data_IF_118744796378
#
_entry.id   IF_118744796378
#
_cell.length_a   1.000
_cell.length_b   1.000
_cell.length_c   1.000
_cell.angle_alpha   90.00
_cell.angle_beta   90.00
_cell.angle_gamma   90.00
#
_symmetry.space_group_name_H-M   'P 1'
#
loop_
_entity.id
_entity.type
_entity.pdbx_description
1 polymer ?
#
# COMPACT_ATOMS: atom_id res chain seq x y z
N UNK A 1 -0.89 -8.54 -18.12
CA UNK A 1 -1.39 -7.95 -16.77
C UNK A 1 0.18 -8.22 -16.41
N UNK A 2 1.28 -8.50 -16.78
CA UNK A 2 3.20 -8.25 -16.19
C UNK A 2 3.32 -6.98 -15.58
N UNK A 3 2.62 -5.84 -17.75
CA UNK A 3 3.18 -4.43 -17.47
C UNK A 3 2.35 -3.61 -16.51
N UNK A 4 0.77 -4.15 -16.12
CA UNK A 4 0.37 -3.62 -15.00
C UNK A 4 0.89 -3.80 -13.70
N UNK A 5 0.74 -4.61 -13.25
CA UNK A 5 1.46 -4.65 -12.45
C UNK A 5 2.99 -4.34 -11.62
N UNK A 6 3.71 -3.75 -12.71
CA UNK A 6 5.04 -3.42 -12.94
C UNK A 6 4.89 -2.12 -12.61
N UNK A 7 3.85 -1.24 -13.33
CA UNK A 7 3.76 0.20 -13.24
C UNK A 7 2.96 0.63 -12.02
N UNK A 8 2.34 -0.83 -11.11
CA UNK A 8 2.21 -0.40 -10.01
C UNK A 8 2.80 -0.56 -8.80
N UNK A 9 4.23 -0.79 -8.75
CA UNK A 9 5.19 -1.61 -7.93
C UNK A 9 6.19 -0.64 -7.34
N UNK A 10 6.27 -0.55 -5.87
CA UNK A 10 6.58 0.48 -4.83
C UNK A 10 7.92 -0.44 -4.17
N UNK A 11 9.07 0.64 -4.40
CA UNK A 11 10.23 -0.06 -4.25
C UNK A 11 10.93 0.77 -2.64
N UNK A 12 11.24 0.05 -1.75
CA UNK A 12 12.30 1.28 -0.65
C UNK A 12 13.39 1.52 -0.90
N UNK A 13 14.05 0.36 -1.80
CA UNK A 13 15.34 0.52 -2.87
C UNK A 13 15.65 1.43 -3.54
N UNK A 14 16.28 2.69 -3.28
CA UNK A 14 16.91 3.67 -4.29
C UNK A 14 17.94 4.56 -3.61
N UNK A 15 17.98 5.77 -4.28
CA UNK A 15 19.24 7.10 -4.03
C UNK A 15 17.69 7.65 -2.80
N UNK A 16 18.29 7.50 -1.34
CA UNK A 16 16.89 8.09 -0.01
C UNK A 16 16.62 7.07 0.30
N UNK A 17 16.62 6.29 0.10
CA UNK A 17 15.69 4.67 0.25
C UNK A 17 16.62 3.79 1.20
N UNK A 18 16.46 2.66 1.62
CA UNK A 18 17.36 1.53 2.10
C UNK A 18 17.91 0.61 1.08
N UNK A 19 19.17 0.10 1.62
CA UNK A 19 19.99 -0.68 0.24
C UNK A 19 19.76 -2.28 1.11
N UNK A 20 19.94 -3.21 0.51
CA UNK A 20 18.93 -4.28 0.61
C UNK A 20 19.62 -5.28 1.94
N UNK A 21 21.24 -4.75 2.43
CA UNK A 21 22.22 -5.28 3.31
C UNK A 21 22.03 -4.54 4.49
N UNK A 22 21.14 -3.70 4.45
CA UNK A 22 21.33 -2.76 5.88
C UNK A 22 19.84 -2.94 6.05
N UNK A 23 18.85 -3.34 5.60
CA UNK A 23 17.60 -3.49 5.90
C UNK A 23 16.84 -4.24 6.69
N UNK A 24 16.98 -4.08 8.04
CA UNK A 24 16.67 -5.36 9.11
C UNK A 24 15.26 -5.99 8.58
N UNK A 25 14.68 -6.59 9.77
CA UNK A 25 13.59 -7.47 9.88
C UNK A 25 12.16 -7.03 10.15
N UNK A 26 12.36 -5.52 10.85
CA UNK A 26 11.48 -4.58 11.19
C UNK A 26 10.84 -3.93 9.97
N UNK A 27 11.78 -4.01 8.96
CA UNK A 27 11.41 -2.95 7.97
C UNK A 27 10.61 -3.94 6.47
N UNK A 28 11.00 -4.98 6.44
CA UNK A 28 10.04 -6.19 5.91
C UNK A 28 9.05 -6.77 6.29
N UNK A 29 8.65 -6.50 7.84
CA UNK A 29 7.38 -7.67 8.01
C UNK A 29 6.41 -6.21 7.78
N UNK A 30 4.65 -7.31 7.58
CA UNK A 30 3.84 -6.94 7.34
C UNK A 30 2.89 -6.05 8.64
N UNK A 31 3.33 -4.48 8.26
CA UNK A 31 2.17 -3.36 9.01
C UNK A 31 1.17 -3.36 8.92
N UNK A 32 0.21 -3.26 10.40
CA UNK A 32 -1.25 -3.01 10.08
C UNK A 32 -1.55 -1.75 9.41
N UNK A 33 -0.75 -1.06 9.19
CA UNK A 33 -0.92 0.24 8.11
C UNK A 33 -1.36 -0.08 6.37
N UNK A 34 -0.51 -1.26 6.54
CA UNK A 34 -0.42 -1.75 4.77
C UNK A 34 -1.96 -2.21 4.48
N UNK A 35 -2.94 -2.22 5.46
CA UNK A 35 -3.99 -2.90 5.28
C UNK A 35 -5.12 -1.69 4.53
N UNK A 36 -5.50 -2.49 3.49
CA UNK A 36 -5.92 -1.15 1.93
C UNK A 36 -5.12 -0.52 1.12
N UNK A 37 -3.99 -0.65 1.56
CA UNK A 37 -2.79 0.49 0.90
C UNK A 37 -1.88 -0.54 0.32
N UNK A 38 -0.73 -1.50 0.82
CA UNK A 38 0.02 -2.23 0.12
C UNK A 38 -0.32 -3.45 0.06
N UNK A 39 -0.51 -4.33 -0.64
CA UNK A 39 -0.35 -5.92 -0.65
C UNK A 39 0.77 -6.81 -0.19
N UNK A 40 0.09 -7.18 0.87
CA UNK A 40 0.40 -7.85 2.11
C UNK A 40 1.27 -8.91 0.97
N UNK A 41 0.81 -9.80 0.30
CA UNK A 41 1.27 -11.17 -0.43
C UNK A 41 2.02 -10.76 -1.41
N UNK A 42 2.06 -9.78 -2.34
CA UNK A 42 2.38 -9.61 -3.53
C UNK A 42 3.96 -8.82 -3.89
N UNK A 43 4.76 -9.63 -2.77
CA UNK A 43 6.05 -8.98 -2.35
C UNK A 43 7.46 -10.37 -3.48
N UNK A 44 8.21 -10.17 -4.15
CA UNK A 44 9.38 -10.88 -4.52
C UNK A 44 9.79 -11.49 -3.59
N UNK A 45 10.40 -13.20 -3.59
CA UNK A 45 10.71 -14.12 -2.60
C UNK A 45 12.39 -13.48 -2.66
N UNK A 46 12.91 -14.11 -1.83
CA UNK A 46 14.55 -13.60 -1.21
C UNK A 46 14.77 -12.36 -1.18
N UNK A 47 16.37 -12.29 -1.60
CA UNK A 47 17.02 -10.78 -0.66
C UNK A 47 15.72 -9.22 -0.42
N UNK A 48 14.87 -9.14 -1.68
CA UNK A 48 14.02 -8.32 -1.60
C UNK A 48 12.42 -8.59 -1.01
N UNK A 49 12.38 -9.20 -0.26
CA UNK A 49 10.91 -10.05 0.64
C UNK A 49 10.82 -8.25 1.43
N UNK A 50 10.12 -8.10 1.19
CA UNK A 50 8.88 -6.70 2.41
C UNK A 50 9.71 -5.32 2.05
N UNK A 51 10.71 -5.61 0.73
CA UNK A 51 11.24 -4.05 0.48
C UNK A 51 10.56 -3.73 -1.25
N UNK A 52 10.25 -4.69 -2.04
CA UNK A 52 9.48 -4.45 -3.01
C UNK A 52 7.91 -4.59 -2.77
N UNK A 53 6.84 -3.70 -3.20
CA UNK A 53 5.44 -4.15 -2.78
C UNK A 53 4.55 -3.52 -3.52
N UNK A 54 3.65 -4.27 -4.22
CA UNK A 54 2.30 -3.43 -5.02
C UNK A 54 1.25 -2.57 -4.21
N UNK A 55 0.63 -1.60 -4.88
CA UNK A 55 -0.42 -1.38 -4.73
C UNK A 55 -1.63 -1.86 -4.59
N UNK A 56 -2.23 -1.83 -3.61
CA UNK A 56 -3.66 -2.44 -3.47
C UNK A 56 -4.63 -2.00 -4.72
N UNK A 57 -5.75 -2.84 -4.97
CA UNK A 57 -6.73 -2.25 -6.00
C UNK A 57 -7.16 -0.83 -6.10
N UNK A 58 -7.52 -1.11 -5.07
CA UNK A 58 -8.27 0.60 -4.52
C UNK A 58 -7.12 1.57 -3.92
N UNK A 59 -6.02 1.76 -3.74
CA UNK A 59 -5.14 2.41 -3.45
C UNK A 59 -4.82 3.63 -3.87
N UNK A 60 -4.60 4.79 -3.59
CA UNK A 60 -4.67 5.61 -4.12
C UNK A 60 -3.13 6.60 -3.80
N UNK A 61 -2.94 7.82 -4.35
CA UNK A 61 -1.77 8.74 -3.93
C UNK A 61 -2.46 9.45 -3.92
N UNK A 62 -2.46 10.23 -2.41
CA UNK A 62 -3.20 12.57 -2.55
C UNK A 62 -1.57 13.04 -2.83
N UNK A 63 -2.34 14.34 -2.46
CA UNK A 63 -1.57 15.57 -3.07
C UNK A 63 -0.18 15.89 -2.60
N UNK A 64 -0.45 14.99 -1.07
CA UNK A 64 1.06 15.10 -0.32
C UNK A 64 1.93 14.01 -0.40
N UNK A 65 1.55 12.93 -1.00
CA UNK A 65 2.16 11.57 -1.47
C UNK A 65 1.97 10.60 -0.68
N UNK A 66 1.31 10.60 0.32
CA UNK A 66 0.27 9.61 1.19
C UNK A 66 -0.53 8.74 0.02
N UNK A 67 -0.47 7.30 0.81
CA UNK A 67 -0.67 6.21 0.49
C UNK A 67 -2.19 6.24 1.18
N UNK A 68 -3.62 6.62 0.12
CA UNK A 68 -5.27 6.54 1.04
C UNK A 68 -5.42 5.39 0.35
N UNK A 69 -6.56 5.14 1.09
CA UNK A 69 -7.64 3.71 0.80
C UNK A 69 -8.95 4.08 1.02
N UNK A 70 -10.01 3.57 0.15
CA UNK A 70 -11.23 4.24 0.51
C UNK A 70 -11.91 3.68 1.62
N UNK A 71 -13.07 3.90 1.98
CA UNK A 71 -13.84 3.64 3.40
C UNK A 71 -15.03 4.14 3.20
N UNK A 72 -16.33 3.66 3.86
CA UNK A 72 -17.36 4.36 3.83
C UNK A 72 -17.89 4.82 4.63
N UNK A 73 -18.46 6.08 5.06
CA UNK A 73 -18.79 6.46 6.11
C UNK A 73 -20.18 5.65 6.76
N UNK A 74 -20.23 5.75 8.15
CA UNK A 74 -21.17 5.04 9.21
C UNK A 74 -21.29 6.19 9.76
N UNK A 75 -22.92 6.26 10.11
CA UNK A 75 -23.41 7.37 10.96
C UNK A 75 -24.92 6.54 11.65
N UNK A 76 -25.13 6.54 12.90
CA UNK A 76 -26.18 5.92 13.65
C UNK A 76 -26.31 4.33 13.47
N UNK A 77 -25.09 3.91 13.13
CA UNK A 77 -24.85 2.46 12.82
C UNK A 77 -25.47 1.61 11.12
N UNK A 78 -25.93 3.14 10.62
CA UNK A 78 -26.78 2.54 9.29
C UNK A 78 -25.17 3.48 8.06
N UNK A 79 -25.06 2.33 7.16
CA UNK A 79 -23.39 2.38 6.14
C UNK A 79 -24.35 3.26 5.05
N UNK A 80 -23.37 4.45 4.64
CA UNK A 80 -23.81 5.02 3.43
C UNK A 80 -23.31 4.19 2.34
N UNK A 81 -24.18 3.50 1.24
CA UNK A 81 -24.23 2.65 0.24
C UNK A 81 -23.93 3.51 -0.65
N UNK A 82 -24.34 5.17 -1.13
CA UNK A 82 -24.50 6.05 -2.20
C UNK A 82 -22.66 6.37 -2.49
N UNK A 83 -22.52 6.51 -3.58
CA UNK A 83 -21.33 7.04 -4.54
C UNK A 83 -20.33 8.08 -3.55
N UNK A 84 -21.04 8.98 -2.79
CA UNK A 84 -20.79 10.36 -2.42
C UNK A 84 -20.38 10.02 -0.84
N UNK A 85 -20.54 8.69 -0.33
CA UNK A 85 -20.54 8.54 0.93
C UNK A 85 -18.83 7.44 1.07
N UNK A 86 -18.22 7.36 -0.44
CA UNK A 86 -16.91 6.71 0.12
C UNK A 86 -15.90 8.10 -0.13
N UNK A 87 -15.15 7.66 1.35
CA UNK A 87 -14.51 8.73 1.51
C UNK A 87 -12.74 8.14 1.58
N UNK A 88 -11.95 8.91 1.37
CA UNK A 88 -10.77 8.40 1.35
C UNK A 88 -9.53 8.72 2.24
N UNK A 89 -9.27 7.69 3.32
CA UNK A 89 -8.25 7.86 4.23
C UNK A 89 -6.79 7.37 4.12
N UNK A 90 -5.98 7.98 4.92
CA UNK A 90 -4.62 7.75 5.24
C UNK A 90 -4.43 6.75 6.08
#
# INVERSE_FOLDING_TARGET
>A
LAEITHKRRLSALGPGGLSRDRAGFEVRDVHYTHYGRLCPIETPEGPNIGLISSLCVYAKINDLGFIVTPYRKVKDSVVDLSPEGIEYLS
#
